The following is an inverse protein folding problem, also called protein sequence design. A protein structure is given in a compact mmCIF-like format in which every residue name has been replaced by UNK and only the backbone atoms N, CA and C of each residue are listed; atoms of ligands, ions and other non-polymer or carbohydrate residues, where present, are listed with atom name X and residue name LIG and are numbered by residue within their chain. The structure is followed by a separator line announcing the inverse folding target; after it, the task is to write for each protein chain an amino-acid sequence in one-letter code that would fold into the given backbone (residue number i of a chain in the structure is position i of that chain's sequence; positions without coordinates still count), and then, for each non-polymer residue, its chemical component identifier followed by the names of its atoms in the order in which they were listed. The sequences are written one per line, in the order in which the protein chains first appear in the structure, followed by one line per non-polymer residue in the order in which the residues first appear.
data_IF_691170554558
#
_entry.id   IF_691170554558
#
_cell.length_a   1.000
_cell.length_b   1.000
_cell.length_c   1.000
_cell.angle_alpha   90.00
_cell.angle_beta   90.00
_cell.angle_gamma   90.00
#
_symmetry.space_group_name_H-M   'P 1'
#
loop_
_entity.id
_entity.type
_entity.pdbx_description
1 polymer ?
#
# COMPACT_ATOMS: atom_id res chain seq x y z
N UNK A 1 17.89 -0.69 18.26
CA UNK A 1 18.84 -1.12 17.22
C UNK A 1 19.07 -0.31 16.05
N UNK A 2 18.33 -0.47 15.36
CA UNK A 2 18.12 0.50 14.13
C UNK A 2 18.04 2.51 14.37
N UNK A 3 17.54 2.70 15.30
CA UNK A 3 17.69 4.05 16.23
C UNK A 3 19.04 3.98 16.00
N UNK A 4 19.47 3.62 16.83
CA UNK A 4 21.01 3.55 17.45
C UNK A 4 21.52 3.27 16.16
N UNK A 5 21.73 2.94 15.08
CA UNK A 5 22.56 3.53 14.00
C UNK A 5 22.46 4.12 13.55
N UNK A 6 21.27 5.11 13.24
CA UNK A 6 20.76 6.55 13.06
C UNK A 6 21.77 7.04 13.45
N UNK A 7 21.97 7.48 14.40
CA UNK A 7 22.48 8.57 16.12
C UNK A 7 23.75 8.35 15.86
N UNK A 8 24.45 7.01 15.72
CA UNK A 8 26.28 7.08 15.53
C UNK A 8 26.86 7.65 14.44
N UNK A 9 27.82 8.61 14.49
CA UNK A 9 28.39 9.28 13.27
C UNK A 9 29.19 8.15 12.71
N UNK A 10 29.86 7.09 13.50
CA UNK A 10 31.10 5.89 13.05
C UNK A 10 30.13 4.99 11.80
N UNK A 11 28.40 4.92 12.11
CA UNK A 11 28.18 4.19 10.91
C UNK A 11 28.22 4.61 9.33
N UNK A 12 29.00 3.65 8.77
CA UNK A 12 29.07 3.84 7.31
C UNK A 12 27.37 4.75 6.54
N UNK A 13 27.45 5.39 6.08
CA UNK A 13 26.69 6.46 5.55
C UNK A 13 25.45 5.52 4.90
N UNK A 14 26.07 4.16 3.50
CA UNK A 14 25.01 3.58 3.11
C UNK A 14 24.16 2.78 4.41
N UNK A 15 24.86 1.99 5.07
CA UNK A 15 24.41 0.96 6.30
C UNK A 15 23.14 2.52 7.27
N UNK A 16 23.51 3.75 7.53
CA UNK A 16 22.46 4.71 8.22
C UNK A 16 21.19 4.62 6.67
N UNK A 17 21.65 4.75 5.80
CA UNK A 17 20.80 4.84 4.88
C UNK A 17 19.85 3.75 4.73
N UNK A 18 19.89 2.71 4.70
CA UNK A 18 19.24 1.38 4.87
C UNK A 18 18.66 1.30 5.90
N UNK A 19 18.94 1.75 7.28
CA UNK A 19 18.96 1.93 8.48
C UNK A 19 17.49 3.07 8.20
N UNK A 20 17.43 3.78 7.85
CA UNK A 20 16.44 5.12 7.75
C UNK A 20 15.25 4.69 6.88
N UNK A 21 15.51 3.99 5.79
CA UNK A 21 14.66 3.31 4.44
C UNK A 21 13.72 1.79 5.31
N UNK A 22 14.65 1.15 6.28
CA UNK A 22 13.82 -0.29 7.27
C UNK A 22 12.90 0.63 8.03
N UNK A 23 13.67 1.51 8.87
CA UNK A 23 12.87 1.62 9.89
C UNK A 23 11.54 2.61 9.13
N UNK A 24 11.35 3.32 7.81
CA UNK A 24 10.19 4.30 7.22
C UNK A 24 9.10 2.49 6.51
N UNK A 25 10.09 2.00 5.93
CA UNK A 25 9.31 0.91 6.23
C UNK A 25 8.62 -0.26 7.27
N UNK A 26 8.83 -0.28 8.01
CA UNK A 26 8.27 -0.90 9.48
C UNK A 26 7.37 0.15 10.20
N UNK A 27 7.44 1.59 9.99
CA UNK A 27 6.29 2.39 10.56
C UNK A 27 5.06 2.46 9.13
N UNK A 28 5.64 1.95 7.84
CA UNK A 28 4.67 1.93 6.92
C UNK A 28 3.91 1.03 6.63
N UNK A 29 4.37 -0.23 7.31
CA UNK A 29 3.64 -1.61 7.30
C UNK A 29 2.78 -1.47 8.75
N UNK A 30 2.40 -0.78 9.84
CA UNK A 30 1.47 -0.60 10.13
C UNK A 30 0.55 1.12 10.47
N UNK A 31 0.60 1.51 9.24
CA UNK A 31 -0.12 1.97 8.52
C UNK A 31 0.41 3.54 9.01
N UNK A 32 1.60 4.13 9.31
CA UNK A 32 2.31 4.98 9.50
C UNK A 32 2.79 6.59 8.69
N UNK A 33 2.50 6.37 7.36
CA UNK A 33 2.70 7.21 6.62
C UNK A 33 3.15 8.27 6.61
N UNK A 34 2.51 8.92 7.55
CA UNK A 34 3.26 10.28 7.44
C UNK A 34 4.21 10.04 8.81
N UNK A 35 4.62 9.21 9.42
CA UNK A 35 5.57 8.97 10.39
C UNK A 35 7.40 8.45 9.45
N UNK A 36 6.67 7.79 8.36
CA UNK A 36 7.27 7.26 7.38
C UNK A 36 8.17 7.75 6.50
N UNK A 37 7.44 9.15 6.36
CA UNK A 37 7.84 10.00 4.76
C UNK A 37 9.42 10.64 5.41
N UNK A 38 9.39 10.96 6.93
CA UNK A 38 10.59 12.03 7.27
C UNK A 38 12.09 10.77 7.38
N UNK A 39 11.19 9.24 7.70
CA UNK A 39 12.61 8.38 7.39
C UNK A 39 13.05 8.59 6.14
N UNK A 40 12.21 8.36 5.23
CA UNK A 40 12.72 7.93 3.89
C UNK A 40 13.16 9.43 3.29
N UNK A 41 12.96 10.62 3.28
CA UNK A 41 13.63 11.50 3.20
C UNK A 41 15.22 11.42 4.00
N UNK A 42 15.01 11.37 5.20
CA UNK A 42 16.32 11.14 5.69
C UNK A 42 17.37 10.34 5.31
N UNK A 43 16.86 8.91 4.99
CA UNK A 43 17.72 8.11 3.99
C UNK A 43 17.98 8.25 2.54
N UNK A 44 17.42 9.10 2.09
CA UNK A 44 17.92 9.58 0.45
C UNK A 44 18.60 10.68 0.79
N UNK A 45 18.67 11.89 1.22
CA UNK A 45 19.91 12.67 2.00
C UNK A 45 21.15 12.12 2.66
N UNK A 46 21.50 10.53 3.05
CA UNK A 46 21.90 9.92 3.65
C UNK A 46 22.63 9.21 2.31
N UNK A 47 21.66 8.65 1.25
CA UNK A 47 22.54 8.15 0.48
C UNK A 47 23.16 8.78 -0.75
N UNK A 48 22.49 10.24 -0.59
CA UNK A 48 22.83 11.13 -1.72
C UNK A 48 23.88 11.96 -1.03
N UNK A 49 24.96 11.78 0.04
CA UNK A 49 26.15 12.21 0.50
C UNK A 49 27.09 11.17 0.75
N UNK A 50 26.93 10.05 0.59
CA UNK A 50 27.18 8.82 1.19
C UNK A 50 28.66 9.06 -0.45
N UNK A 51 29.63 8.57 -0.31
CA UNK A 51 30.82 8.20 -1.09
C UNK A 51 30.43 7.39 -2.46
N UNK A 52 30.60 7.98 -3.49
CA UNK A 52 30.60 7.20 -4.90
C UNK A 52 30.93 5.52 -4.25
N UNK A 53 30.46 4.72 -4.74
CA UNK A 53 30.91 3.18 -4.70
C UNK A 53 30.43 2.51 -6.13
N UNK A 54 30.80 1.43 -6.24
CA UNK A 54 30.36 0.89 -6.88
C UNK A 54 29.16 -0.11 -6.75
N UNK A 55 28.20 0.23 -7.74
CA UNK A 55 26.64 -0.83 -7.41
C UNK A 55 26.74 -2.14 -7.27
N UNK A 56 26.08 -2.36 -5.92
CA UNK A 56 26.53 -3.63 -5.02
C UNK A 56 25.22 -4.55 -5.75
N UNK A 57 25.09 -5.93 -6.87
CA UNK A 57 24.43 -6.14 -7.11
C UNK A 57 23.24 -6.77 -6.00
N UNK A 58 23.83 -7.12 -4.88
CA UNK A 58 22.44 -7.21 -3.83
C UNK A 58 21.53 -6.23 -3.22
N UNK A 59 22.47 -5.02 -3.47
CA UNK A 59 21.48 -3.71 -3.02
C UNK A 59 21.64 -3.46 -1.76
N UNK A 60 22.89 -3.54 -1.24
CA UNK A 60 23.32 -3.51 0.26
C UNK A 60 24.32 -1.60 -0.10
N UNK A 61 24.65 -1.07 -1.19
CA UNK A 61 24.82 0.21 -1.54
C UNK A 61 24.33 1.23 -1.38
N UNK A 62 24.86 2.50 -0.59
CA UNK A 62 23.76 3.63 -0.65
C UNK A 62 23.32 3.83 -2.01
N UNK A 63 23.30 3.83 -3.18
CA UNK A 63 22.49 4.13 -4.39
C UNK A 63 21.19 3.17 -4.31
N UNK A 64 21.21 1.52 -4.64
CA UNK A 64 20.01 1.44 -3.98
C UNK A 64 19.17 1.48 -2.63
N UNK A 65 19.71 2.28 -2.16
CA UNK A 65 18.94 3.16 -0.14
C UNK A 65 18.38 3.93 -0.85
N UNK A 66 18.82 4.55 -1.65
CA UNK A 66 18.35 5.64 -2.34
C UNK A 66 16.69 5.58 -3.41
N UNK A 67 17.21 5.10 -4.09
CA UNK A 67 16.31 4.02 -4.84
C UNK A 67 15.16 3.80 -3.84
N UNK A 68 15.25 3.19 -2.95
CA UNK A 68 14.19 2.50 -2.04
C UNK A 68 13.66 3.88 -1.68
N UNK A 69 14.12 5.12 -0.80
CA UNK A 69 14.04 5.99 -0.62
C UNK A 69 13.16 6.32 -1.31
N UNK A 70 13.11 6.93 -2.44
CA UNK A 70 12.23 7.04 -3.23
C UNK A 70 11.12 6.37 -3.50
N UNK A 71 10.73 4.80 -3.81
CA UNK A 71 10.00 4.31 -3.55
C UNK A 71 8.93 4.32 -2.67
N UNK A 72 9.69 4.61 -1.32
CA UNK A 72 9.28 5.24 0.07
C UNK A 72 8.21 6.05 0.42
N UNK A 73 9.29 6.84 -0.24
CA UNK A 73 8.23 8.27 -0.19
C UNK A 73 7.47 8.17 -1.32
N UNK A 74 7.14 7.37 -2.75
CA UNK A 74 5.88 7.10 -2.98
C UNK A 74 4.41 6.47 -2.58
N UNK A 75 5.04 5.64 -1.82
CA UNK A 75 4.40 4.69 -1.49
C UNK A 75 3.43 5.58 -0.23
N UNK A 76 4.30 6.57 0.80
CA UNK A 76 3.51 7.51 1.78
C UNK A 76 2.60 8.59 0.58
N UNK A 77 2.96 8.98 -0.31
CA UNK A 77 2.32 9.73 -1.23
C UNK A 77 0.92 8.87 -1.42
N UNK A 78 1.12 7.84 -2.04
CA UNK A 78 0.11 7.45 -2.14
C UNK A 78 -1.08 6.98 -1.05
N UNK A 79 -0.73 6.57 0.20
CA UNK A 79 -1.06 6.60 1.32
C UNK A 79 -1.92 7.37 1.52
N UNK A 80 -0.71 9.03 1.71
CA UNK A 80 -1.52 9.93 1.81
C UNK A 80 -2.13 10.84 0.65
N UNK A 81 -3.01 10.44 -0.34
CA UNK A 81 -3.58 10.90 -1.61
C UNK A 81 -2.87 11.62 -2.12
N UNK A 82 -1.41 11.98 -1.92
CA UNK A 82 -0.70 13.23 -2.46
C UNK A 82 -0.13 12.94 -3.74
N UNK A 83 -0.75 13.97 -4.72
CA UNK A 83 -0.81 13.79 -6.06
C UNK A 83 0.80 13.68 -6.85
N UNK A 84 2.17 14.02 -5.54
CA UNK A 84 3.32 13.55 -6.02
C UNK A 84 4.05 12.36 -6.26
N UNK A 85 3.05 11.10 -5.87
CA UNK A 85 3.67 10.12 -5.62
C UNK A 85 4.02 9.45 -7.26
N UNK A 86 3.62 9.72 -8.12
CA UNK A 86 3.78 9.93 -9.77
C UNK A 86 5.40 10.04 -9.70
N UNK A 87 5.40 10.96 -9.81
CA UNK A 87 6.78 11.64 -10.07
C UNK A 87 8.14 11.06 -8.84
N UNK A 88 7.27 10.81 -8.38
CA UNK A 88 8.36 10.09 -7.34
C UNK A 88 8.78 8.81 -7.33
N UNK A 89 8.15 7.92 -8.11
CA UNK A 89 8.51 7.04 -8.41
C UNK A 89 9.05 6.90 -10.09
N UNK A 90 8.52 7.87 -10.90
CA UNK A 90 9.20 8.38 -12.23
C UNK A 90 10.87 8.42 -11.59
N UNK A 91 10.77 9.10 -10.53
CA UNK A 91 12.26 9.37 -10.25
C UNK A 91 13.15 8.26 -9.52
N UNK A 92 12.42 7.45 -9.27
CA UNK A 92 13.08 6.07 -8.04
C UNK A 92 13.97 4.98 -10.00
N UNK A 93 12.53 4.84 -10.78
CA UNK A 93 13.11 3.88 -12.17
C UNK A 93 13.93 4.88 -12.40
N UNK A 94 13.96 6.37 -12.73
CA UNK A 94 14.99 7.04 -13.29
C UNK A 94 16.52 6.90 -12.70
N UNK A 95 16.40 6.90 -11.30
CA UNK A 95 17.72 6.55 -10.95
C UNK A 95 18.34 5.16 -11.03
N UNK A 96 17.39 4.11 -10.76
CA UNK A 96 17.90 2.81 -11.23
C UNK A 96 18.24 2.14 -10.59
N UNK A 97 18.31 0.86 -10.30
CA UNK A 97 19.48 0.32 -9.69
C UNK A 97 19.84 -1.77 -9.97
N UNK A 98 20.77 -2.01 -10.26
CA UNK A 98 20.12 -3.66 -10.47
C UNK A 98 20.06 -4.52 -9.76
N UNK A 99 19.81 -4.12 -8.63
CA UNK A 99 19.41 -5.02 -7.43
C UNK A 99 17.94 -5.64 -7.81
N UNK A 100 17.79 -6.37 -7.65
CA UNK A 100 16.48 -7.48 -7.97
C UNK A 100 15.07 -6.95 -6.76
N UNK A 101 15.64 -6.19 -5.94
CA UNK A 101 15.01 -5.94 -4.61
C UNK A 101 14.13 -4.56 -4.89
N UNK A 102 15.08 -3.68 -5.42
CA UNK A 102 14.41 -2.39 -5.60
C UNK A 102 13.65 -2.64 -7.02
N UNK A 103 13.86 -3.37 -7.98
CA UNK A 103 12.97 -3.66 -9.38
C UNK A 103 11.96 -3.61 -8.43
N UNK A 104 11.91 -5.08 -7.78
CA UNK A 104 10.05 -5.64 -7.09
C UNK A 104 9.66 -4.70 -5.89
N UNK A 105 10.19 -3.77 -5.15
CA UNK A 105 9.79 -2.71 -4.83
C UNK A 105 8.64 -1.72 -5.89
N UNK A 106 9.45 -1.20 -7.03
CA UNK A 106 9.00 -0.20 -7.57
C UNK A 106 8.08 -1.07 -8.34
N UNK A 107 7.79 -2.42 -8.45
CA UNK A 107 6.80 -2.99 -9.12
C UNK A 107 5.72 -2.40 -8.71
N UNK A 108 5.59 -2.91 -6.99
CA UNK A 108 4.54 -2.95 -6.12
C UNK A 108 4.15 -1.72 -5.78
N UNK A 109 4.62 -0.19 -5.67
CA UNK A 109 4.29 0.94 -6.03
C UNK A 109 3.29 1.12 -6.77
N UNK A 110 4.02 0.66 -8.22
CA UNK A 110 3.39 1.14 -9.37
C UNK A 110 2.03 0.32 -9.22
N UNK A 111 1.80 -0.74 -9.21
CA UNK A 111 0.41 -1.68 -8.75
C UNK A 111 -0.38 -0.86 -8.32
N UNK A 112 0.24 -0.53 -6.73
CA UNK A 112 -0.59 0.18 -6.34
C UNK A 112 -1.22 1.52 -6.47
N UNK A 113 -0.24 1.87 -7.51
CA UNK A 113 -0.52 3.39 -8.36
C UNK A 113 -1.49 3.45 -9.25
N UNK A 114 -1.78 1.85 -9.74
CA UNK A 114 -2.66 1.79 -10.72
C UNK A 114 -3.91 2.01 -10.08
N UNK A 115 -4.13 0.58 -9.16
CA UNK A 115 -5.28 0.29 -8.05
C UNK A 115 -6.05 1.99 -7.66
N UNK A 116 -4.81 2.83 -7.23
CA UNK A 116 -5.44 4.07 -6.31
C UNK A 116 -5.68 5.13 -7.35
N UNK A 117 -5.31 5.14 -9.04
CA UNK A 117 -5.81 5.55 -10.07
C UNK A 117 -7.00 4.88 -10.54
N UNK A 118 -7.70 3.42 -10.06
CA UNK A 118 -9.03 3.01 -10.82
C UNK A 118 -8.61 2.12 -12.22
N UNK A 119 -7.43 1.91 -12.09
CA UNK A 119 -6.80 1.58 -13.80
C UNK A 119 -6.02 0.04 -13.35
N UNK A 120 -6.50 -0.50 -12.70
CA UNK A 120 -6.00 -1.87 -12.20
C UNK A 120 -6.00 -2.59 -12.76
N UNK A 121 -6.32 -3.01 -14.05
CA UNK A 121 -5.59 -3.77 -15.32
C UNK A 121 -3.88 -3.11 -15.75
N UNK A 122 -3.67 -2.16 -15.45
CA UNK A 122 -2.17 -1.45 -15.76
C UNK A 122 -1.53 -1.81 -14.74
N UNK A 123 -2.18 -2.16 -13.35
CA UNK A 123 -1.07 -2.90 -12.28
C UNK A 123 -0.40 -4.83 -12.44
N UNK A 124 -1.13 -5.30 -13.05
CA UNK A 124 -0.89 -6.32 -13.88
C UNK A 124 0.36 -6.65 -14.18
N UNK A 125 0.62 -6.30 -15.18
CA UNK A 125 2.16 -6.39 -15.28
C UNK A 125 3.63 -5.80 -14.58
N UNK A 126 3.68 -5.08 -14.46
CA UNK A 126 4.33 -4.41 -12.78
C UNK A 126 4.32 -5.43 -11.45
N UNK A 127 3.44 -6.29 -11.24
CA UNK A 127 3.16 -7.13 -9.66
C UNK A 127 3.50 -8.72 -10.81
N UNK A 128 3.40 -8.99 -11.70
CA UNK A 128 3.87 -10.07 -12.29
C UNK A 128 5.43 -10.22 -12.56
N UNK A 129 6.01 -9.10 -12.74
CA UNK A 129 7.39 -9.33 -13.18
C UNK A 129 7.83 -8.90 -11.83
N UNK A 130 7.23 -8.21 -10.44
CA UNK A 130 7.76 -8.13 -9.19
C UNK A 130 7.42 -9.62 -8.46
N UNK A 131 6.88 -10.36 -9.10
CA UNK A 131 6.96 -11.82 -8.60
C UNK A 131 7.75 -12.89 -8.97
N UNK A 132 7.99 -12.66 -10.87
CA UNK A 132 9.10 -13.52 -11.58
C UNK A 132 10.58 -13.17 -10.20
N UNK A 133 10.87 -11.46 -10.29
CA UNK A 133 12.19 -11.16 -9.71
C UNK A 133 12.23 -11.99 -8.53
N UNK A 134 10.79 -11.97 -7.74
CA UNK A 134 10.89 -12.42 -6.15
C UNK A 134 11.44 -13.48 -6.06
N UNK A 135 11.17 -14.48 -6.94
CA UNK A 135 10.99 -15.72 -7.15
C UNK A 135 12.52 -16.55 -7.62
N UNK A 136 12.71 -15.92 -8.47
CA UNK A 136 14.74 -15.87 -9.13
C UNK A 136 15.42 -15.69 -8.14
N UNK A 137 15.31 -14.62 -7.07
CA UNK A 137 15.60 -14.72 -5.78
C UNK A 137 15.81 -15.20 -4.76
N UNK A 138 14.65 -16.17 -4.63
CA UNK A 138 14.80 -17.26 -3.91
C UNK A 138 14.21 -16.59 -2.41
N UNK A 139 13.53 -15.25 -2.61
CA UNK A 139 13.24 -14.63 -1.43
C UNK A 139 12.00 -14.96 -0.76
N UNK A 140 11.90 -16.03 0.21
CA UNK A 140 10.20 -15.90 0.51
C UNK A 140 9.33 -15.01 0.96
N UNK A 141 9.81 -13.85 1.74
CA UNK A 141 9.06 -12.78 2.04
C UNK A 141 8.51 -11.76 0.94
N UNK A 142 9.82 -11.79 -0.13
CA UNK A 142 8.87 -10.99 -1.36
C UNK A 142 8.35 -11.63 -1.98
N UNK A 143 8.08 -13.42 -2.23
CA UNK A 143 7.38 -13.96 -3.06
C UNK A 143 5.99 -13.86 -2.16
N UNK A 144 5.73 -14.27 -1.16
CA UNK A 144 4.29 -14.28 -0.19
C UNK A 144 3.63 -12.34 -0.79
N UNK A 145 4.65 -11.45 -0.07
CA UNK A 145 4.37 -10.17 -0.60
C UNK A 145 3.97 -10.01 -1.99
N UNK A 146 4.76 -10.10 -3.19
CA UNK A 146 4.41 -10.18 -4.23
C UNK A 146 2.76 -10.97 -4.66
N UNK A 147 2.60 -12.02 -4.43
CA UNK A 147 1.43 -12.70 -4.49
C UNK A 147 0.48 -11.66 -3.77
N UNK A 148 0.24 -11.59 -2.98
CA UNK A 148 -0.39 -10.53 -2.33
C UNK A 148 -0.76 -8.95 -3.14
N UNK A 149 0.60 -8.57 -3.39
CA UNK A 149 -0.01 -7.23 -4.17
C UNK A 149 -0.83 -8.25 -6.04
N UNK A 150 -0.08 -8.71 -6.68
CA UNK A 150 -0.97 -9.70 -7.96
C UNK A 150 -2.31 -9.47 -7.33
N UNK A 151 -2.71 -10.54 -6.48
CA UNK A 151 -3.90 -11.59 -6.19
C UNK A 151 -4.80 -10.28 -5.61
N UNK A 152 -4.47 -9.42 -4.96
CA UNK A 152 -4.74 -7.84 -4.94
C UNK A 152 -5.76 -6.95 -6.28
N UNK A 153 -4.56 -7.00 -7.03
CA UNK A 153 -4.53 -6.12 -8.86
C UNK A 153 -5.53 -7.43 -9.62
N UNK A 154 -5.44 -7.98 -9.47
CA UNK A 154 -6.35 -9.42 -10.54
C UNK A 154 -7.57 -9.39 -9.66
N UNK A 155 -8.07 -9.09 -8.79
CA UNK A 155 -9.21 -8.97 -7.73
C UNK A 155 -9.85 -8.19 -8.35
N UNK A 156 -9.18 -6.43 -8.38
CA UNK A 156 -9.97 -5.07 -8.48
C UNK A 156 -9.74 -5.34 -9.78
N UNK A 157 -8.88 -5.62 -10.97
CA UNK A 157 -9.39 -6.06 -12.47
C UNK A 157 -10.53 -6.71 -12.83
N UNK A 158 -10.56 -7.77 -12.44
CA UNK A 158 -11.51 -8.79 -12.53
C UNK A 158 -11.37 -10.15 -11.61
N UNK A 159 -12.86 -8.99 -10.66
CA UNK A 159 -13.04 -10.18 -9.46
C UNK A 159 -13.58 -10.96 -9.55
N UNK A 160 -13.13 -12.37 -9.20
CA UNK A 160 -13.20 -13.49 -9.68
C UNK A 160 -13.05 -14.60 -8.06
N UNK A 161 -14.13 -15.75 -8.16
CA UNK A 161 -13.94 -16.29 -6.89
C UNK A 161 -12.64 -17.60 -6.64
N UNK A 162 -12.30 -17.67 -7.97
CA UNK A 162 -10.55 -17.82 -7.54
C UNK A 162 -9.49 -17.25 -6.88
N UNK A 163 -9.68 -15.75 -6.48
CA UNK A 163 -8.85 -15.05 -6.79
C UNK A 163 -9.28 -14.69 -4.76
N UNK A 164 -9.74 -15.60 -4.40
CA UNK A 164 -10.74 -15.62 -2.98
C UNK A 164 -9.60 -16.82 -2.60
N UNK A 165 -10.04 -18.13 -2.91
CA UNK A 165 -9.28 -19.34 -2.71
C UNK A 165 -6.94 -18.93 -2.90
N UNK A 166 -6.90 -17.76 -3.77
CA UNK A 166 -5.27 -17.88 -3.62
C UNK A 166 -4.99 -16.49 -2.80
N UNK A 167 -5.68 -15.67 -2.18
CA UNK A 167 -5.83 -14.93 -1.15
C UNK A 167 -5.50 -15.57 0.19
N UNK A 168 -6.71 -16.46 0.77
CA UNK A 168 -6.28 -17.12 1.75
C UNK A 168 -4.80 -18.49 1.64
N UNK A 169 -4.57 -19.29 0.23
CA UNK A 169 -3.60 -19.70 0.35
C UNK A 169 -1.76 -18.67 0.51
N UNK A 170 -2.16 -17.58 0.12
CA UNK A 170 -1.24 -16.80 0.84
C UNK A 170 -0.95 -16.41 2.22
N UNK A 171 -2.68 -16.03 2.88
CA UNK A 171 -2.27 -16.06 4.37
C UNK A 171 -1.81 -16.96 4.99
N UNK A 172 -2.15 -18.22 4.92
CA UNK A 172 -1.42 -19.68 5.43
C UNK A 172 0.29 -19.73 4.98
N UNK A 173 0.36 -19.14 4.25
CA UNK A 173 1.86 -18.91 3.24
C UNK A 173 2.74 -17.98 4.09
N UNK A 174 1.85 -17.09 4.50
CA UNK A 174 2.87 -16.13 5.35
C UNK A 174 2.68 -16.66 6.75
N UNK A 175 1.69 -17.48 7.49
CA UNK A 175 1.39 -17.85 8.58
C UNK A 175 2.81 -18.99 8.80
N UNK A 176 2.82 -19.92 7.96
CA UNK A 176 3.40 -20.85 7.95
C UNK A 176 5.33 -20.23 7.73
N UNK A 177 5.44 -19.16 7.27
CA UNK A 177 6.89 -18.54 6.68
C UNK A 177 7.18 -17.63 8.30
N UNK A 178 6.21 -17.29 9.33
CA UNK A 178 6.19 -16.25 10.21
C UNK A 178 6.41 -15.23 10.17
N UNK A 179 5.40 -14.56 8.67
CA UNK A 179 5.70 -13.40 8.22
C UNK A 179 4.02 -13.04 8.70
N UNK A 180 3.51 -13.13 10.03
CA UNK A 180 2.28 -12.38 10.00
C UNK A 180 1.71 -10.97 9.99
N UNK A 181 2.68 -9.98 9.71
CA UNK A 181 2.38 -9.08 9.01
C UNK A 181 1.73 -8.90 7.60
N UNK A 182 1.96 -9.91 6.81
CA UNK A 182 1.27 -10.81 5.40
C UNK A 182 -0.33 -11.32 5.66
N UNK A 183 -0.51 -12.20 6.42
CA UNK A 183 -1.57 -12.72 6.86
C UNK A 183 -2.78 -12.05 7.20
N UNK A 184 -2.95 -10.91 7.65
CA UNK A 184 -3.80 -9.84 8.50
C UNK A 184 -4.16 -9.35 6.71
N UNK A 185 -3.12 -8.64 6.36
CA UNK A 185 -3.62 -7.87 5.10
C UNK A 185 -4.65 -8.83 3.91
N UNK A 186 -3.58 -10.06 4.14
CA UNK A 186 -3.96 -11.21 3.06
C UNK A 186 -5.63 -11.39 3.20
N UNK A 187 -5.77 -11.84 4.18
CA UNK A 187 -7.15 -12.44 4.94
C UNK A 187 -7.91 -11.36 4.36
N UNK A 188 -7.92 -9.84 4.79
CA UNK A 188 -8.98 -8.51 4.65
C UNK A 188 -9.02 -8.52 3.06
N UNK A 189 -8.29 -9.15 1.97
CA UNK A 189 -8.61 -8.48 0.47
C UNK A 189 -9.31 -9.70 0.26
N UNK A 190 -9.32 -11.22 1.46
CA UNK A 190 -9.94 -11.81 0.73
C UNK A 190 -11.56 -11.98 1.19
N UNK A 191 -11.92 -11.01 2.37
CA UNK A 191 -12.79 -10.55 3.07
C UNK A 191 -13.28 -9.35 1.88
N UNK A 192 -12.95 -8.53 1.83
CA UNK A 192 -13.10 -7.54 0.77
C UNK A 192 -13.66 -7.67 -0.59
N UNK A 193 -13.36 -9.03 -1.54
CA UNK A 193 -13.23 -9.81 -2.52
C UNK A 193 -15.26 -10.55 -2.09
N UNK A 194 -14.89 -11.07 -0.82
CA UNK A 194 -16.50 -11.95 -0.57
C UNK A 194 -17.12 -11.19 -1.01
N UNK A 195 -17.24 -10.03 0.06
CA UNK A 195 -18.38 -9.03 -0.06
C UNK A 195 -18.91 -8.30 -1.14
N UNK A 196 -17.19 -8.27 -2.21
CA UNK A 196 -17.79 -7.80 -3.86
C UNK A 196 -18.40 -8.73 -4.24
N UNK A 197 -17.82 -9.92 -4.49
CA UNK A 197 -18.62 -11.17 -5.19
C UNK A 197 -20.45 -11.67 -4.28
N UNK A 198 -20.24 -11.10 -3.29
CA UNK A 198 -21.56 -11.73 -2.53
C UNK A 198 -22.56 -10.24 -2.46
N UNK A 199 -22.50 -9.20 -2.88
CA UNK A 199 -22.98 -8.09 -3.13
C UNK A 199 -24.57 -8.06 -3.48
N UNK A 200 -25.48 -7.52 -3.24
CA UNK A 200 -27.06 -7.70 -3.17
C UNK A 200 -27.21 -8.34 -4.28
N UNK A 201 -27.63 -9.48 -3.81
CA UNK A 201 -28.67 -10.20 -5.15
C UNK A 201 -29.72 -9.28 -4.71
N UNK A 202 -30.56 -8.40 -5.68
CA UNK A 202 -32.08 -7.98 -5.90
C UNK A 202 -32.85 -9.39 -5.74
N UNK A 203 -32.60 -10.32 -4.99
CA UNK A 203 -33.72 -11.11 -4.67
C UNK A 203 -34.64 -10.06 -4.59
N UNK A 204 -36.14 -10.65 -5.04
CA UNK A 204 -37.21 -9.41 -4.47
C UNK A 204 -37.59 -10.09 -3.52
N UNK A 205 -37.24 -9.33 -2.43
CA UNK A 205 -38.28 -9.43 -1.10
C UNK A 205 -39.25 -8.77 -1.53
N UNK A 206 -40.12 -9.83 -1.58
CA UNK A 206 -41.98 -9.59 -1.44
C UNK A 206 -41.85 -8.17 -0.58
N UNK A 207 -42.93 -7.18 -1.03
CA UNK A 207 -42.97 -6.33 -0.44
C UNK A 207 -44.22 -6.72 0.87
N UNK A 208 -44.28 -6.92 2.18
CA UNK A 208 -44.43 -7.42 3.42
C UNK A 208 -45.72 -6.47 3.35
N UNK A 209 -46.95 -6.44 3.39
CA UNK A 209 -48.28 -5.52 3.14
C UNK A 209 -48.42 -5.35 4.86
N UNK A 210 -47.72 -4.34 4.82
CA UNK A 210 -48.24 -3.05 6.14
C UNK A 210 -47.60 -1.92 5.58
N UNK A 211 -47.53 -0.55 4.57
CA UNK A 211 -47.55 0.49 4.64
C UNK A 211 -48.66 1.28 3.60
N UNK A 212 -49.57 1.32 4.46
CA UNK A 212 -50.17 2.28 3.90
C UNK A 212 -50.39 3.28 4.61
N UNK A 213 -49.79 4.59 4.28
CA UNK A 213 -50.68 6.01 3.78
C UNK A 213 -49.70 7.21 3.81
N UNK A 214 -49.55 7.81 3.03
CA UNK A 214 -49.51 9.23 2.93
C UNK A 214 -48.12 9.43 1.84
N UNK A 215 -47.03 9.83 1.02
CA UNK A 215 -47.89 11.29 0.32
C UNK A 215 -47.08 10.94 -0.96
N UNK A 216 -48.15 12.16 -1.72
CA UNK A 216 -47.49 12.27 -3.62
C UNK A 216 -46.58 12.84 -3.86
N UNK A 217 -45.89 12.32 -5.06
CA UNK A 217 -44.99 12.87 -6.26
C UNK A 217 -45.63 13.47 -7.11
N UNK A 218 -45.10 14.71 -7.90
CA UNK A 218 -43.43 14.24 -8.55
C UNK A 218 -42.81 15.45 -8.30
N UNK A 219 -41.75 15.27 -8.94
CA UNK A 219 -40.95 15.19 -9.96
C UNK A 219 -39.23 14.94 -10.28
N UNK A 220 -39.33 14.55 -11.32
CA UNK A 220 -37.42 13.84 -11.83
C UNK A 220 -36.37 14.97 -11.82
N UNK A 221 -35.19 14.63 -11.79
CA UNK A 221 -34.11 15.06 -12.10
C UNK A 221 -32.82 13.58 -11.67
N UNK A 222 -32.47 13.16 -13.11
CA UNK A 222 -31.73 11.88 -13.58
C UNK A 222 -30.88 12.52 -13.45
N UNK A 223 -29.94 11.79 -12.35
CA UNK A 223 -28.37 12.01 -12.27
C UNK A 223 -27.69 10.56 -11.80
N UNK A 224 -27.63 9.70 -12.80
CA UNK A 224 -26.97 7.99 -12.91
C UNK A 224 -25.71 8.64 -11.61
N UNK A 225 -25.94 8.03 -10.44
CA UNK A 225 -24.54 8.08 -9.87
C UNK A 225 -23.60 7.43 -10.74
N UNK A 226 -22.51 7.86 -10.90
CA UNK A 226 -21.23 8.11 -11.49
C UNK A 226 -20.33 6.62 -11.46
N UNK A 227 -20.59 5.54 -11.74
CA UNK A 227 -19.91 3.92 -11.72
C UNK A 227 -18.59 4.15 -11.64
N UNK A 228 -18.02 5.37 -12.49
CA UNK A 228 -16.34 5.54 -12.46
C UNK A 228 -16.00 5.70 -10.88
N UNK A 229 -16.49 6.87 -10.05
CA UNK A 229 -16.82 7.39 -8.56
C UNK A 229 -16.91 6.02 -7.58
N UNK A 230 -18.12 5.09 -8.18
CA UNK A 230 -17.96 3.59 -7.18
C UNK A 230 -16.43 3.08 -7.49
N UNK A 231 -16.30 2.79 -8.51
CA UNK A 231 -15.17 2.18 -8.70
C UNK A 231 -13.96 2.59 -8.18
N UNK A 232 -14.28 4.26 -8.28
CA UNK A 232 -12.51 4.42 -7.54
C UNK A 232 -13.04 4.16 -6.20
N UNK A 233 -13.91 3.99 -5.56
CA UNK A 233 -14.15 3.57 -3.74
C UNK A 233 -14.17 2.66 -3.64
N UNK A 234 -14.20 1.78 -4.57
CA UNK A 234 -14.36 0.17 -4.35
C UNK A 234 -12.53 -0.34 -4.82
N UNK A 235 -12.05 0.16 -5.87
CA UNK A 235 -10.58 0.40 -5.41
C UNK A 235 -9.75 1.01 -4.25
N UNK A 236 -10.00 1.72 -3.47
CA UNK A 236 -9.90 2.37 -2.64
C UNK A 236 -10.17 1.94 -1.41
N UNK A 237 -11.08 1.00 -1.72
CA UNK A 237 -11.38 -0.09 -0.28
C UNK A 237 -10.67 -1.49 -0.50
N UNK A 238 -10.62 -1.90 -1.40
CA UNK A 238 -9.63 -2.71 -1.89
C UNK A 238 -8.44 -2.81 -1.77
N UNK A 239 -7.44 -1.49 -2.52
CA UNK A 239 -6.50 -0.83 -2.10
C UNK A 239 -6.36 -0.58 -0.73
N UNK A 240 -7.48 0.13 0.18
CA UNK A 240 -7.49 -0.13 1.61
C UNK A 240 -6.98 -1.46 2.66
N UNK A 241 -7.35 -2.37 1.58
CA UNK A 241 -6.70 -3.46 2.73
C UNK A 241 -4.53 -3.70 2.70
N UNK A 242 -3.87 -2.88 1.43
CA UNK A 242 -2.77 -2.88 1.88
C UNK A 242 -2.63 -1.10 2.71
N UNK A 243 -3.55 -0.20 2.46
CA UNK A 243 -3.96 1.03 3.29
C UNK A 243 -4.58 0.87 4.91
N UNK A 244 -5.60 -0.41 5.34
CA UNK A 244 -6.54 0.21 6.41
C UNK A 244 -5.86 0.21 7.70
N UNK A 245 -4.40 -0.22 7.61
CA UNK A 245 -4.12 0.33 9.22
C UNK A 245 -3.78 2.36 8.92
N UNK A 246 -4.00 2.61 8.36
CA UNK A 246 -4.50 4.22 8.28
C UNK A 246 -5.39 4.71 9.27
N UNK A 247 -4.84 5.12 10.39
CA UNK A 247 -5.22 6.30 11.40
C UNK A 247 -6.62 6.66 12.24
N UNK A 248 -7.21 5.50 12.82
CA UNK A 248 -7.42 5.68 14.56
C UNK A 248 -6.13 4.99 15.17
N UNK A 249 -5.50 3.83 14.62
CA UNK A 249 -5.09 2.64 15.76
C UNK A 249 -3.26 3.55 16.31
N UNK A 250 -3.22 4.46 15.08
CA UNK A 250 -1.58 4.92 14.99
C UNK A 250 -1.63 6.08 16.58
N UNK A 251 -2.70 6.40 16.96
CA UNK A 251 -3.01 7.44 18.08
C UNK A 251 -2.81 6.88 19.12
N UNK A 252 -3.29 5.86 19.44
CA UNK A 252 -4.08 5.19 20.62
C UNK A 252 -2.20 4.37 21.20
N UNK A 253 -1.53 4.11 20.40
CA UNK A 253 -0.28 3.28 20.73
C UNK A 253 1.11 4.08 21.13
N UNK A 254 0.96 5.40 20.75
CA UNK A 254 1.77 6.46 21.18
C UNK A 254 2.28 7.25 22.58
N UNK A 255 0.83 7.26 23.73
CA UNK A 255 1.01 7.73 24.99
C UNK A 255 0.66 9.30 25.41
N UNK A 256 0.69 9.78 23.57
CA UNK A 256 0.69 11.57 24.00
C UNK A 256 -0.94 11.73 24.13
N UNK A 257 -1.21 12.62 25.30
CA UNK A 257 -2.01 13.05 25.88
C UNK A 257 -2.70 14.30 24.42
N UNK A 258 -4.06 13.97 24.44
CA UNK A 258 -5.00 14.79 23.64
C UNK A 258 -5.39 16.00 24.32
N UNK A 259 -4.72 17.34 22.96
CA UNK A 259 -4.85 18.38 23.63
C UNK A 259 -6.52 19.02 22.94
N UNK A 260 -7.18 18.64 23.49
CA UNK A 260 -8.37 19.73 22.86
C UNK A 260 -8.42 20.55 22.01
N UNK A 261 -8.20 21.39 21.00
CA UNK A 261 -8.69 22.56 20.30
C UNK A 261 -9.92 22.93 20.48
N UNK A 262 -9.84 23.96 21.10
CA UNK A 262 -11.28 24.72 21.45
C UNK A 262 -11.84 25.31 20.27
N UNK A 263 -12.91 25.16 19.75
CA UNK A 263 -13.39 25.74 18.84
C UNK A 263 -14.19 27.41 19.20
N UNK A 264 -13.10 28.38 18.57
CA UNK A 264 -12.90 29.56 18.69
C UNK A 264 -14.34 30.38 17.72
N UNK A 265 -15.56 30.28 17.85
CA UNK A 265 -16.91 30.39 17.59
C UNK A 265 -16.52 32.24 17.07
N UNK A 266 -16.54 32.43 15.84
CA UNK A 266 -16.55 34.41 15.67
C UNK A 266 -18.27 34.51 15.23
N UNK A 267 -18.34 35.62 16.42
CA UNK A 267 -19.23 36.14 16.04
C UNK A 267 -19.09 37.23 15.56
#
# INVERSE_FOLDING_TARGET
MLQGLLADPRVPGAVAAHAAVTLAAHRRQRGGHALARPLDGRGLRLAAAAPAAPRCPDGTDAAAAGVDALVGLAADALGLGDPVAGRLLDAAEAVGHPSWRTAVRIGWVRAEAALYAGVAARGLEPAERALERAREAGSVRHVVKSRLVLAVVRAVAHPDGAVLGELDAIAEAADGAGLFPLSGPARLAAADLADTLGGPTVTGSSPNANDRAGDRSPEAANGRPNGTARRRHAAARTASVLYQLSDPLGRGLTGEPVRASARTSVM
#
